data_IF_480259037854
#
_entry.id   IF_480259037854
#
_cell.length_a   1.000
_cell.length_b   1.000
_cell.length_c   1.000
_cell.angle_alpha   90.00
_cell.angle_beta   90.00
_cell.angle_gamma   90.00
#
_symmetry.space_group_name_H-M   'P 1'
#
loop_
_entity.id
_entity.type
_entity.pdbx_description
1 polymer ?
#
# COMPACT_ATOMS: atom_id res chain seq x y z
N UNK A 1 -7.28 -8.23 1.13
CA UNK A 1 -7.60 -7.16 0.79
C UNK A 1 -7.91 -7.28 -0.57
N UNK A 2 -8.73 -6.23 -1.60
CA UNK A 2 -9.01 -6.60 -2.64
C UNK A 2 -8.96 -5.48 -2.93
N UNK A 3 -8.12 -5.74 -4.31
CA UNK A 3 -7.85 -3.96 -5.19
C UNK A 3 -8.72 -4.32 -6.72
N UNK A 4 -8.95 -3.09 -7.00
CA UNK A 4 -9.66 -2.87 -8.12
C UNK A 4 -9.03 -2.04 -9.10
N UNK A 5 -8.90 -2.40 -10.20
CA UNK A 5 -8.60 -1.66 -11.42
C UNK A 5 -9.72 -0.73 -11.89
N UNK A 6 -9.19 0.56 -12.55
CA UNK A 6 -9.64 1.78 -13.09
C UNK A 6 -11.12 1.74 -12.86
N UNK A 7 -11.96 0.66 -14.00
CA UNK A 7 -12.74 0.51 -14.31
C UNK A 7 -14.31 0.02 -13.29
N UNK A 8 -13.33 -0.89 -12.17
CA UNK A 8 -14.00 -1.14 -11.14
C UNK A 8 -14.64 -2.83 -11.38
N UNK A 9 -14.28 -3.00 -12.82
CA UNK A 9 -14.48 -4.23 -13.62
C UNK A 9 -14.44 -5.55 -13.14
N UNK A 10 -12.04 -5.36 -12.51
CA UNK A 10 -11.76 -6.62 -12.48
C UNK A 10 -11.28 -6.48 -11.12
N UNK A 11 -10.94 -7.43 -10.49
CA UNK A 11 -10.56 -7.52 -8.92
C UNK A 11 -9.17 -8.40 -8.84
N UNK A 12 -8.33 -8.06 -8.02
CA UNK A 12 -7.68 -9.17 -7.30
C UNK A 12 -7.87 -8.87 -5.90
N UNK A 13 -6.88 -10.18 -5.60
CA UNK A 13 -7.02 -10.52 -3.91
C UNK A 13 -5.58 -10.65 -3.64
N UNK A 14 -5.22 -9.80 -2.49
CA UNK A 14 -4.05 -9.74 -1.85
C UNK A 14 -4.62 -10.03 -0.63
N UNK A 15 -3.84 -11.47 -0.16
CA UNK A 15 -3.71 -12.03 1.19
C UNK A 15 -2.50 -11.69 2.68
N UNK A 16 -2.97 -11.52 3.48
CA UNK A 16 -1.79 -10.83 4.59
C UNK A 16 -1.84 -11.56 5.61
N UNK A 17 -1.25 -12.74 6.00
CA UNK A 17 -0.90 -13.42 7.07
C UNK A 17 -0.91 -12.53 8.52
N UNK A 18 -1.35 -13.04 9.62
CA UNK A 18 -1.52 -12.06 10.86
C UNK A 18 -1.34 -12.92 11.93
N UNK A 19 -0.58 -14.52 11.50
CA UNK A 19 -0.48 -15.81 12.46
C UNK A 19 1.15 -15.58 12.79
N UNK A 20 1.75 -15.38 12.39
CA UNK A 20 3.15 -14.94 12.62
C UNK A 20 3.41 -13.50 12.70
N UNK A 21 3.75 -13.17 14.31
CA UNK A 21 4.26 -11.39 14.53
C UNK A 21 5.53 -11.57 13.77
N UNK A 22 6.90 -12.50 14.09
CA UNK A 22 7.98 -12.70 13.31
C UNK A 22 8.22 -12.01 11.84
N UNK A 23 7.43 -12.68 10.67
CA UNK A 23 7.34 -12.33 9.67
C UNK A 23 5.98 -12.13 9.18
N UNK A 24 6.52 -11.19 7.59
CA UNK A 24 5.42 -10.52 7.30
C UNK A 24 5.17 -11.07 5.80
N UNK A 25 4.05 -12.00 5.80
CA UNK A 25 3.34 -12.89 4.51
C UNK A 25 2.38 -12.46 4.00
N UNK A 26 2.85 -11.95 2.81
CA UNK A 26 1.78 -11.58 1.72
C UNK A 26 1.72 -12.20 0.54
N UNK A 27 0.54 -13.01 -0.16
CA UNK A 27 0.63 -13.65 -0.97
C UNK A 27 -0.61 -13.10 -1.75
N UNK A 28 -0.38 -12.64 -3.27
CA UNK A 28 -1.40 -12.23 -4.09
C UNK A 28 -2.23 -13.32 -5.07
N UNK A 29 -3.55 -13.45 -5.21
CA UNK A 29 -4.44 -14.55 -5.57
C UNK A 29 -3.98 -14.21 -7.12
N UNK A 30 -3.48 -15.12 -7.84
CA UNK A 30 -2.81 -15.02 -9.48
C UNK A 30 -4.34 -14.82 -10.45
N UNK A 31 -5.40 -14.71 -9.70
CA UNK A 31 -6.14 -15.35 -10.36
C UNK A 31 -7.26 -13.57 -10.54
N UNK A 32 -7.71 -13.02 -11.11
CA UNK A 32 -8.07 -11.60 -11.99
C UNK A 32 -9.96 -12.22 -11.99
N UNK A 33 -10.84 -11.91 -10.84
CA UNK A 33 -11.86 -11.74 -11.06
C UNK A 33 -12.77 -10.68 -11.13
N UNK A 34 -13.95 -11.01 -12.61
CA UNK A 34 -14.88 -10.02 -12.82
C UNK A 34 -16.07 -9.61 -11.27
N UNK A 35 -16.34 -8.54 -11.15
CA UNK A 35 -16.74 -7.75 -10.23
C UNK A 35 -17.72 -8.81 -9.19
N UNK A 36 -18.60 -9.53 -10.00
CA UNK A 36 -19.52 -10.33 -9.56
C UNK A 36 -18.76 -11.74 -8.34
N UNK A 37 -18.12 -12.31 -9.48
CA UNK A 37 -17.34 -13.24 -9.09
C UNK A 37 -16.58 -13.22 -7.31
N UNK A 38 -15.79 -12.38 -7.76
CA UNK A 38 -15.26 -11.37 -6.64
C UNK A 38 -16.46 -11.31 -5.23
N UNK A 39 -17.38 -10.64 -5.55
CA UNK A 39 -18.51 -10.37 -4.43
C UNK A 39 -18.93 -12.10 -3.78
N UNK A 40 -19.28 -13.10 -4.71
CA UNK A 40 -19.34 -14.41 -3.99
C UNK A 40 -18.42 -14.93 -3.50
N UNK A 41 -16.89 -14.58 -3.65
CA UNK A 41 -15.48 -15.59 -3.00
C UNK A 41 -16.01 -14.59 -1.79
N UNK A 42 -16.11 -13.73 -1.44
CA UNK A 42 -15.84 -12.58 -0.44
C UNK A 42 -17.31 -13.02 0.84
N UNK A 43 -18.53 -13.10 -0.46
CA UNK A 43 -19.34 -13.49 0.81
C UNK A 43 -19.19 -15.05 1.42
N UNK A 44 -19.01 -16.27 0.18
CA UNK A 44 -18.25 -17.30 0.77
C UNK A 44 -17.63 -17.49 1.97
N UNK A 45 -16.39 -16.34 1.81
CA UNK A 45 -15.16 -16.25 2.93
C UNK A 45 -15.93 -15.57 3.98
N UNK A 46 -16.67 -14.88 3.88
CA UNK A 46 -17.56 -14.54 5.47
C UNK A 46 -18.24 -15.27 5.71
N UNK A 47 -19.73 -16.08 5.28
CA UNK A 47 -20.19 -17.19 5.82
C UNK A 47 -19.45 -18.35 6.07
N UNK A 48 -18.15 -18.72 5.83
CA UNK A 48 -17.42 -20.22 6.19
C UNK A 48 -16.45 -19.72 7.50
N UNK A 49 -16.80 -18.42 7.68
CA UNK A 49 -15.69 -17.58 9.08
C UNK A 49 -16.64 -17.55 9.96
N UNK A 50 -18.22 -17.55 9.75
CA UNK A 50 -18.78 -16.67 10.45
C UNK A 50 -19.07 -17.03 12.45
N UNK A 51 -18.40 -17.87 12.43
CA UNK A 51 -18.24 -18.52 13.69
C UNK A 51 -16.88 -17.73 14.47
N UNK A 52 -16.17 -16.78 14.09
CA UNK A 52 -15.03 -15.99 14.42
C UNK A 52 -15.69 -14.25 13.85
N UNK A 53 -16.48 -14.38 13.75
CA UNK A 53 -17.29 -13.24 13.24
C UNK A 53 -17.06 -12.36 11.88
N UNK A 54 -17.00 -13.63 11.07
CA UNK A 54 -17.23 -13.21 9.23
C UNK A 54 -16.26 -12.27 8.96
N UNK A 55 -16.48 -11.74 7.54
CA UNK A 55 -15.28 -11.18 7.16
C UNK A 55 -15.87 -9.62 7.24
N UNK A 56 -14.81 -8.89 8.20
CA UNK A 56 -15.36 -7.39 8.38
C UNK A 56 -14.95 -6.26 7.51
N UNK A 57 -15.68 -5.39 6.82
CA UNK A 57 -14.70 -4.42 6.61
C UNK A 57 -13.70 -3.33 7.51
N UNK A 58 -12.60 -3.13 7.23
CA UNK A 58 -11.62 -1.70 7.81
C UNK A 58 -11.43 -0.98 7.49
N UNK A 59 -11.13 -0.99 6.40
CA UNK A 59 -11.18 0.35 5.84
C UNK A 59 -10.99 0.89 4.15
N UNK A 60 -11.11 1.39 3.17
CA UNK A 60 -11.16 1.80 1.62
C UNK A 60 -9.63 2.34 1.99
N UNK A 61 -8.91 2.29 0.62
CA UNK A 61 -7.46 2.49 0.61
C UNK A 61 -7.09 2.90 -0.72
N UNK A 62 -6.72 3.86 -1.13
CA UNK A 62 -6.19 4.22 -2.72
C UNK A 62 -4.84 3.62 -3.02
N UNK A 63 -3.75 3.37 -2.24
CA UNK A 63 -2.90 2.48 -2.05
C UNK A 63 -2.11 1.96 -0.96
N UNK A 64 -1.26 1.38 -0.60
CA UNK A 64 -0.08 0.62 0.12
C UNK A 64 1.33 1.76 -0.02
N UNK A 65 1.31 2.55 1.04
CA UNK A 65 2.57 3.30 1.07
C UNK A 65 3.80 2.23 1.43
N UNK A 66 3.28 1.12 2.00
CA UNK A 66 4.44 -0.12 2.54
C UNK A 66 4.19 -0.37 3.75
N UNK A 67 5.35 -1.01 4.19
CA UNK A 67 4.68 -2.18 5.53
C UNK A 67 6.17 -1.41 6.24
N UNK A 68 6.13 -1.82 7.27
CA UNK A 68 7.50 -1.37 8.23
C UNK A 68 7.52 -2.14 10.21
N UNK A 69 8.56 -2.88 9.92
CA UNK A 69 8.82 -3.20 11.69
C UNK A 69 9.59 -2.92 12.49
N UNK A 70 9.49 -2.54 13.51
CA UNK A 70 10.17 -1.66 14.54
C UNK A 70 10.62 -2.68 15.13
N UNK A 71 10.71 -3.01 16.89
CA UNK A 71 11.13 -3.58 17.65
C UNK A 71 9.75 -5.02 17.63
N UNK A 72 8.29 -4.55 17.69
CA UNK A 72 6.93 -5.20 18.19
C UNK A 72 7.06 -5.86 16.65
N UNK A 73 5.34 -5.46 16.24
CA UNK A 73 4.85 -6.13 15.26
C UNK A 73 4.84 -5.70 14.05
N UNK A 74 4.27 -6.17 12.89
CA UNK A 74 4.54 -5.24 11.35
C UNK A 74 3.39 -3.88 11.31
N UNK A 75 3.71 -3.51 11.04
CA UNK A 75 2.47 -2.01 10.53
C UNK A 75 2.89 -1.84 9.14
N UNK A 76 1.44 -1.49 8.42
CA UNK A 76 0.50 -1.19 7.21
C UNK A 76 0.62 0.30 7.41
N UNK A 77 1.21 0.57 6.13
CA UNK A 77 0.65 2.04 5.73
C UNK A 77 -0.16 2.46 4.60
N UNK A 78 -1.22 2.92 5.03
CA UNK A 78 -2.33 2.83 3.91
C UNK A 78 -2.32 4.49 3.79
N UNK A 79 -2.96 4.89 2.69
CA UNK A 79 -3.59 5.82 1.62
C UNK A 79 -5.05 6.15 1.57
N UNK A 80 -5.87 6.76 2.64
CA UNK A 80 -7.46 6.34 2.81
C UNK A 80 -7.84 7.68 1.89
N UNK A 81 -7.23 8.88 2.10
CA UNK A 81 -7.97 9.86 1.09
C UNK A 81 -6.66 10.12 0.55
N UNK A 82 -6.57 10.81 -1.10
CA UNK A 82 -6.12 11.41 -2.49
C UNK A 82 -7.05 12.56 -2.94
N UNK A 83 -6.41 13.71 -3.40
CA UNK A 83 -6.92 14.29 -4.52
C UNK A 83 -6.18 14.52 -5.38
N UNK A 84 -6.68 14.79 -6.72
CA UNK A 84 -5.93 14.93 -7.49
C UNK A 84 -5.58 16.28 -7.62
N UNK A 85 -3.99 16.64 -7.86
CA UNK A 85 -3.58 17.97 -7.96
C UNK A 85 -3.23 18.12 -9.54
N UNK A 86 -2.93 17.76 -10.69
CA UNK A 86 -2.85 18.17 -12.05
C UNK A 86 -3.00 16.35 -12.73
N UNK A 87 -2.26 16.29 -14.22
CA UNK A 87 -1.50 15.81 -15.03
C UNK A 87 -0.90 16.17 -15.32
N UNK A 88 0.46 14.77 -15.96
CA UNK A 88 1.14 15.37 -16.68
C UNK A 88 1.23 14.21 -18.36
N UNK A 89 1.35 14.64 -19.11
CA UNK A 89 0.69 13.56 -20.52
C UNK A 89 -0.37 13.04 -20.43
N UNK A 90 -1.75 13.22 -20.16
CA UNK A 90 -3.06 12.56 -19.94
C UNK A 90 -2.98 11.94 -18.34
N UNK A 91 -1.79 11.64 -17.54
CA UNK A 91 -1.91 10.58 -16.54
C UNK A 91 -1.94 11.68 -15.08
N UNK A 92 -2.98 11.19 -14.86
CA UNK A 92 -3.38 11.64 -12.97
C UNK A 92 -2.32 12.14 -12.43
N UNK A 93 -2.32 13.32 -11.60
CA UNK A 93 -1.13 13.07 -10.31
C UNK A 93 -1.92 13.76 -8.89
N UNK A 94 -1.66 12.69 -8.11
CA UNK A 94 -1.99 12.70 -6.82
C UNK A 94 -1.64 13.09 -5.62
N UNK A 95 -1.86 13.89 -4.98
CA UNK A 95 -1.54 14.58 -3.54
C UNK A 95 -2.36 13.60 -2.54
N UNK A 96 -1.51 13.36 -1.13
CA UNK A 96 -2.16 12.47 -0.40
C UNK A 96 -2.56 13.29 0.42
N UNK A 97 -4.10 13.09 1.10
CA UNK A 97 -5.04 13.73 2.07
C UNK A 97 -5.03 13.02 3.08
N UNK A 98 -5.42 12.19 3.45
CA UNK A 98 -5.21 11.07 4.72
C UNK A 98 -4.47 9.72 4.14
N UNK A 99 -4.03 9.35 5.24
CA UNK A 99 -3.38 8.06 5.78
C UNK A 99 -3.51 7.44 6.70
N UNK A 100 -3.20 6.27 7.30
CA UNK A 100 -3.92 5.28 8.33
C UNK A 100 -2.48 4.39 8.22
N UNK A 101 -2.24 3.83 9.86
CA UNK A 101 -1.36 2.82 9.93
C UNK A 101 -2.15 1.96 10.72
N UNK A 102 -2.11 0.44 9.89
CA UNK A 102 -2.36 -0.27 10.69
C UNK A 102 -1.71 -1.22 11.18
N UNK A 103 -2.15 -2.07 12.71
CA UNK A 103 -0.92 -3.51 13.21
C UNK A 103 -1.51 -4.57 12.37
N UNK A 104 -0.50 -5.00 11.89
CA UNK A 104 -0.61 -6.40 11.45
C UNK A 104 -0.31 -7.62 12.39
N UNK A 105 -0.65 -8.00 13.11
CA UNK A 105 -1.08 -9.02 14.51
C UNK A 105 -2.11 -9.42 14.46
N UNK A 106 -2.63 -10.90 14.73
CA UNK A 106 -3.66 -11.24 15.37
C UNK A 106 -2.79 -11.79 17.01
N UNK A 107 -3.56 -10.97 18.14
CA UNK A 107 -3.65 -11.73 19.83
C UNK A 107 -3.92 -10.53 20.63
N UNK A 108 -4.72 -11.07 21.65
CA UNK A 108 -4.67 -10.07 23.28
C UNK A 108 -3.03 -10.05 23.84
N UNK A 109 -2.63 -10.94 23.16
CA UNK A 109 -0.80 -11.19 23.66
C UNK A 109 -0.36 -9.79 22.55
N UNK A 110 -0.63 -8.21 22.83
CA UNK A 110 0.42 -7.50 22.36
C UNK A 110 1.84 -7.84 23.60
N UNK A 111 3.06 -8.61 22.80
CA UNK A 111 3.69 -8.52 23.89
C UNK A 111 4.37 -7.30 24.57
N UNK A 112 4.65 -7.36 25.37
CA UNK A 112 5.66 -6.31 26.04
C UNK A 112 6.44 -5.37 25.04
N UNK A 113 6.91 -5.76 24.16
CA UNK A 113 7.72 -5.19 22.82
C UNK A 113 6.39 -4.17 22.33
N UNK A 114 5.70 -4.45 22.09
CA UNK A 114 4.32 -3.68 21.22
C UNK A 114 3.80 -1.86 22.21
N UNK A 115 3.92 -2.52 23.44
CA UNK A 115 3.88 -1.14 24.14
C UNK A 115 4.83 -0.63 24.84
N UNK A 116 6.10 -0.88 24.60
CA UNK A 116 7.69 -0.77 24.95
C UNK A 116 8.09 0.73 24.52
N UNK A 117 8.97 1.46 25.04
CA UNK A 117 8.71 3.01 25.02
C UNK A 117 9.34 3.50 24.04
N UNK A 118 10.33 2.36 23.53
CA UNK A 118 11.06 2.57 22.33
C UNK A 118 10.09 1.99 20.78
N UNK A 119 9.37 1.23 21.27
CA UNK A 119 8.46 0.93 19.59
C UNK A 119 7.39 2.26 19.87
N UNK A 120 7.09 2.71 20.96
CA UNK A 120 6.02 4.15 20.84
C UNK A 120 6.98 5.27 20.11
N UNK A 121 8.25 5.55 20.51
CA UNK A 121 9.22 6.42 20.10
C UNK A 121 9.29 5.85 18.08
N UNK A 122 9.57 5.12 18.26
CA UNK A 122 10.17 5.31 16.79
C UNK A 122 8.28 4.58 15.54
N UNK A 123 7.84 4.98 16.40
CA UNK A 123 6.40 4.82 15.78
C UNK A 123 6.23 6.56 15.92
N UNK A 124 6.29 7.09 17.23
CA UNK A 124 5.87 9.04 16.60
C UNK A 124 6.97 9.48 15.65
N UNK A 125 8.26 8.51 15.79
CA UNK A 125 9.46 9.23 14.60
C UNK A 125 8.82 9.17 13.07
N UNK A 126 7.94 8.11 12.64
CA UNK A 126 7.63 7.51 11.62
C UNK A 126 6.65 8.80 11.40
N UNK A 127 5.60 8.27 12.63
CA UNK A 127 4.88 9.17 12.23
C UNK A 127 4.79 11.02 12.59
N UNK A 128 6.47 11.25 12.59
CA UNK A 128 6.55 12.92 12.64
C UNK A 128 6.39 13.57 11.00
N UNK A 129 7.13 12.23 10.30
CA UNK A 129 6.97 12.15 8.56
C UNK A 129 5.13 13.06 7.78
N UNK A 130 4.70 14.03 7.74
CA UNK A 130 3.78 14.64 7.32
C UNK A 130 3.12 14.03 6.09
N UNK A 131 3.12 12.87 5.76
CA UNK A 131 2.55 12.18 4.53
C UNK A 131 1.61 13.11 3.74
N UNK A 132 1.12 14.15 4.03
CA UNK A 132 -0.23 14.94 3.56
C UNK A 132 0.33 16.24 2.70
N UNK A 133 1.38 16.58 3.20
CA UNK A 133 2.32 18.13 3.07
C UNK A 133 3.47 17.13 1.60
N UNK A 134 2.64 17.74 0.82
CA UNK A 134 4.53 17.74 -0.75
C UNK A 134 4.74 16.66 -1.05
N UNK A 135 3.61 15.51 -0.55
CA UNK A 135 3.90 14.07 -1.16
C UNK A 135 2.80 14.04 -2.45
N UNK A 136 3.28 13.13 -3.44
CA UNK A 136 2.77 12.86 -4.78
C UNK A 136 3.40 11.78 -5.59
N UNK A 137 2.03 11.16 -6.09
CA UNK A 137 2.19 10.40 -6.49
C UNK A 137 1.42 9.62 -7.85
N UNK A 138 1.45 9.09 -9.05
CA UNK A 138 -0.05 8.81 -10.12
C UNK A 138 0.43 7.18 -10.49
N UNK A 139 -0.76 6.30 -10.52
CA UNK A 139 -1.06 5.08 -10.44
C UNK A 139 -0.36 5.04 -12.31
N UNK A 140 -0.36 5.79 -12.91
CA UNK A 140 -0.31 5.29 -14.69
C UNK A 140 1.21 5.90 -14.99
N UNK A 141 2.00 6.73 -14.24
CA UNK A 141 2.73 7.47 -14.78
C UNK A 141 4.31 7.78 -13.61
N UNK A 142 5.09 7.39 -14.23
CA UNK A 142 6.82 7.03 -13.33
C UNK A 142 6.96 8.55 -12.68
N UNK A 143 6.60 9.50 -11.98
CA UNK A 143 6.49 10.66 -11.24
C UNK A 143 7.91 10.74 -10.78
N UNK A 144 8.36 9.98 -10.29
CA UNK A 144 9.80 9.57 -9.81
C UNK A 144 11.01 9.55 -11.14
N UNK A 145 10.63 9.89 -11.85
CA UNK A 145 11.62 9.88 -12.99
C UNK A 145 11.33 11.50 -13.93
N UNK A 146 12.68 11.83 -15.10
CA UNK A 146 12.36 13.10 -15.28
C UNK A 146 11.56 12.29 -16.75
N UNK A 147 10.89 13.17 -17.32
CA UNK A 147 10.04 13.12 -18.72
C UNK A 147 10.80 12.55 -19.87
N UNK A 148 12.31 12.83 -20.16
CA UNK A 148 13.57 12.09 -21.41
C UNK A 148 13.71 10.78 -20.42
N UNK A 149 13.49 10.87 -19.42
CA UNK A 149 13.64 8.75 -18.67
C UNK A 149 12.55 8.39 -18.95
N UNK A 150 11.00 8.63 -18.89
CA UNK A 150 9.74 7.95 -19.11
C UNK A 150 9.70 7.94 -20.53
N UNK A 151 10.16 8.60 -21.50
CA UNK A 151 10.17 8.67 -22.77
C UNK A 151 11.42 7.57 -23.80
N UNK A 152 12.24 7.62 -22.64
CA UNK A 152 13.41 6.74 -23.28
C UNK A 152 13.47 5.15 -23.08
N UNK A 153 12.85 4.67 -21.91
CA UNK A 153 12.94 3.60 -21.31
C UNK A 153 12.24 2.32 -21.87
N UNK A 154 12.59 1.28 -21.95
CA UNK A 154 12.31 0.10 -22.12
C UNK A 154 12.22 -1.18 -21.26
N UNK A 155 12.25 -0.37 -19.89
CA UNK A 155 12.48 -0.90 -18.75
C UNK A 155 11.81 -1.56 -17.80
N UNK A 156 11.27 -2.91 -17.42
CA UNK A 156 10.21 -3.05 -16.89
C UNK A 156 9.88 -3.36 -15.27
N UNK A 157 8.59 -2.76 -15.32
CA UNK A 157 8.15 -2.65 -13.49
C UNK A 157 8.87 -2.29 -12.18
N UNK A 158 9.81 -3.19 -12.15
CA UNK A 158 10.63 -3.32 -10.85
C UNK A 158 11.48 -1.68 -10.63
N UNK A 159 12.84 -1.78 -11.44
CA UNK A 159 13.51 -1.18 -11.53
C UNK A 159 13.24 0.10 -11.74
N UNK A 160 12.32 0.68 -11.80
CA UNK A 160 11.92 2.09 -12.43
C UNK A 160 11.73 2.66 -10.55
N UNK A 161 11.79 1.57 -9.37
CA UNK A 161 11.19 2.27 -8.08
C UNK A 161 12.20 1.88 -6.93
N UNK A 162 13.65 1.78 -7.75
CA UNK A 162 14.91 1.31 -7.06
C UNK A 162 15.59 3.41 -7.53
N UNK A 163 15.03 4.25 -7.17
CA UNK A 163 15.95 5.34 -7.35
C UNK A 163 15.53 6.33 -5.96
N UNK A 164 16.62 7.10 -5.96
CA UNK A 164 16.81 8.32 -4.57
C UNK A 164 15.40 8.90 -4.48
N UNK A 165 14.22 9.07 -5.63
CA UNK A 165 13.50 10.02 -5.67
C UNK A 165 12.09 9.21 -5.38
N UNK A 166 12.07 7.85 -5.01
CA UNK A 166 11.08 6.85 -4.42
C UNK A 166 11.17 6.63 -2.74
N UNK A 167 10.69 8.01 -2.05
CA UNK A 167 10.65 8.36 -0.93
C UNK A 167 10.49 6.95 0.05
N UNK A 168 9.43 6.36 -0.53
CA UNK A 168 8.89 4.83 0.52
C UNK A 168 9.63 3.76 -0.29
N UNK A 169 10.40 3.45 -0.99
CA UNK A 169 11.12 2.46 -1.71
C UNK A 169 11.55 1.44 -0.04
N UNK A 170 12.23 1.53 0.64
CA UNK A 170 12.14 0.89 1.85
C UNK A 170 10.78 0.22 2.57
N UNK A 171 9.99 0.82 2.42
CA UNK A 171 8.58 0.35 3.32
C UNK A 171 8.03 -0.94 2.04
N UNK A 172 8.40 -0.54 0.38
CA UNK A 172 7.50 -0.91 0.15
C UNK A 172 8.76 -2.72 -0.91
N UNK A 173 9.93 -2.56 -0.31
CA UNK A 173 10.96 -3.59 -1.17
C UNK A 173 10.20 -5.10 -0.35
N UNK A 174 10.03 -5.40 0.85
CA UNK A 174 9.79 -6.35 0.82
C UNK A 174 8.46 -6.98 -0.01
N UNK A 175 7.56 -6.56 -0.01
CA UNK A 175 5.96 -6.52 -0.72
C UNK A 175 6.57 -6.95 -1.99
N UNK A 176 6.96 -5.78 -2.92
CA UNK A 176 7.65 -6.55 -4.20
C UNK A 176 8.57 -6.88 -4.43
N UNK A 177 9.55 -7.47 -3.76
CA UNK A 177 10.68 -8.80 -3.39
C UNK A 177 9.51 -9.75 -3.42
N UNK A 178 8.69 -9.77 -2.83
CA UNK A 178 7.88 -10.82 -2.54
C UNK A 178 6.89 -11.44 -3.49
N UNK A 179 6.09 -10.67 -4.26
CA UNK A 179 5.02 -10.58 -5.28
C UNK A 179 5.32 -9.97 -6.66
N UNK A 180 6.97 -9.54 -6.76
CA UNK A 180 7.29 -9.38 -8.20
C UNK A 180 6.49 -8.57 -8.93
N UNK A 181 5.86 -7.52 -8.15
CA UNK A 181 5.03 -6.28 -9.15
C UNK A 181 5.23 -5.29 -8.11
N UNK A 182 4.62 -4.29 -8.90
CA UNK A 182 4.05 -3.10 -8.05
C UNK A 182 2.47 -2.56 -7.52
N UNK A 183 1.94 -3.47 -8.60
CA UNK A 183 0.70 -3.33 -8.29
C UNK A 183 -0.74 -2.48 -7.07
N UNK A 184 0.01 -2.98 -6.11
CA UNK A 184 -0.33 -2.99 -4.53
C UNK A 184 0.17 -2.02 -4.28
N UNK A 185 1.23 -1.26 -4.72
CA UNK A 185 2.31 -0.28 -3.92
C UNK A 185 1.84 1.03 -4.64
N UNK A 186 2.98 2.48 -4.18
CA UNK A 186 2.66 3.24 -5.11
C UNK A 186 3.74 3.82 -4.77
N UNK A 187 4.38 4.35 -5.77
CA UNK A 187 5.61 5.15 -5.63
C UNK A 187 5.22 6.78 -4.79
N UNK A 188 6.12 7.26 -3.92
CA UNK A 188 5.53 8.25 -3.38
C UNK A 188 7.02 9.44 -3.65
N UNK A 189 6.90 10.38 -4.06
CA UNK A 189 7.78 11.33 -4.36
C UNK A 189 7.69 12.38 -3.37
N UNK A 190 8.37 12.99 -2.64
CA UNK A 190 8.39 14.26 -1.72
C UNK A 190 8.76 15.34 -2.76
N UNK A 191 8.38 16.33 -2.44
CA UNK A 191 8.81 17.59 -3.32
C UNK A 191 7.30 18.48 -3.70
N UNK A 192 8.10 19.61 -4.79
CA UNK A 192 6.86 20.13 -5.39
C UNK A 192 5.86 19.97 -6.44
N UNK A 193 4.92 19.79 -6.89
CA UNK A 193 3.69 20.07 -7.89
C UNK A 193 2.78 21.11 -7.91
N UNK A 194 3.43 21.50 -9.28
CA UNK A 194 2.39 22.61 -9.62
C UNK A 194 2.48 22.50 -11.07
N UNK A 195 0.56 22.90 -11.61
CA UNK A 195 0.03 22.88 -12.84
C UNK A 195 -0.79 24.43 -13.05
N UNK A 196 -0.45 24.83 -14.40
CA UNK A 196 -1.30 26.48 -14.40
C UNK A 196 -2.22 26.07 -15.26
#
# INVERSE_FOLDING_TARGET
MVGRDKSGTLCRILKIDRLDPSELTVLEDSTTYPEIECYDLLRRIHEGNRSTGGLKFVTACYGIIGFVKFLGPHYMLLITKRRKIGAICGHTIYAISKTQMITIGNSPVQSNMAYSKNEKRYKKLLCSVDLTKDFFFSYSYNVMHSLQRNLCKNETGLLNYETMFVWNEFLTRGIRNNLKNTLWTVALVYGFFKQV
#
